data_IF_697675498644
#
_entry.id   IF_697675498644
#
_cell.length_a   1.000
_cell.length_b   1.000
_cell.length_c   1.000
_cell.angle_alpha   90.00
_cell.angle_beta   90.00
_cell.angle_gamma   90.00
#
_symmetry.space_group_name_H-M   'P 1'
#
loop_
_entity.id
_entity.type
_entity.pdbx_description
1 polymer ?
#
# COMPACT_ATOMS: atom_id res chain seq x y z
N UNK A 1 15.14 -34.06 -63.03
CA UNK A 1 16.08 -34.68 -61.55
C UNK A 1 16.15 -33.34 -60.61
N UNK A 2 15.09 -34.15 -59.15
CA UNK A 2 15.19 -33.52 -57.76
C UNK A 2 16.68 -34.14 -57.12
N UNK A 3 16.97 -33.81 -55.84
CA UNK A 3 16.71 -32.34 -55.47
C UNK A 3 17.41 -31.87 -54.68
N UNK A 4 17.95 -30.66 -53.87
CA UNK A 4 18.16 -30.07 -52.83
C UNK A 4 17.17 -29.62 -51.71
N UNK A 5 17.86 -29.86 -50.45
CA UNK A 5 16.81 -30.21 -49.22
C UNK A 5 16.29 -28.20 -48.77
N UNK A 6 15.26 -28.23 -48.38
CA UNK A 6 15.31 -27.59 -47.66
C UNK A 6 14.71 -27.27 -46.23
N UNK A 7 15.20 -27.25 -45.29
CA UNK A 7 14.99 -27.98 -43.53
C UNK A 7 14.40 -26.73 -43.09
N UNK A 8 13.17 -26.77 -42.84
CA UNK A 8 12.67 -25.55 -42.10
C UNK A 8 12.59 -26.36 -40.68
N UNK A 9 13.23 -25.70 -39.90
CA UNK A 9 13.46 -26.63 -38.01
C UNK A 9 11.65 -25.65 -37.53
N UNK A 10 11.23 -26.73 -36.92
CA UNK A 10 10.55 -26.64 -36.44
C UNK A 10 10.33 -26.13 -34.88
N UNK A 11 9.64 -25.64 -34.11
CA UNK A 11 9.37 -25.03 -33.06
C UNK A 11 10.36 -24.49 -32.33
N UNK A 12 10.74 -23.03 -31.69
CA UNK A 12 11.01 -22.48 -30.93
C UNK A 12 10.23 -22.46 -29.76
N UNK A 13 9.95 -22.63 -28.70
CA UNK A 13 9.10 -22.71 -27.62
C UNK A 13 8.11 -21.33 -27.93
N UNK A 14 6.90 -21.24 -27.44
CA UNK A 14 6.55 -20.50 -25.76
C UNK A 14 7.22 -20.11 -25.06
N UNK A 15 8.13 -18.86 -24.91
CA UNK A 15 8.32 -18.13 -23.16
C UNK A 15 7.49 -16.88 -23.62
N UNK A 16 6.22 -17.24 -22.86
CA UNK A 16 5.58 -16.54 -22.21
C UNK A 16 6.39 -16.71 -21.02
N UNK A 17 7.53 -15.38 -21.03
CA UNK A 17 7.45 -15.01 -19.76
C UNK A 17 6.52 -13.89 -19.11
N UNK A 18 5.45 -14.52 -18.42
CA UNK A 18 4.64 -14.03 -17.73
C UNK A 18 5.06 -13.09 -16.96
N UNK A 19 6.14 -11.96 -16.87
CA UNK A 19 6.78 -11.13 -15.79
C UNK A 19 5.13 -10.08 -15.68
N UNK A 20 4.21 -10.94 -14.42
CA UNK A 20 3.76 -9.91 -13.84
C UNK A 20 4.59 -9.44 -13.07
N UNK A 21 4.43 -7.47 -13.27
CA UNK A 21 5.12 -7.11 -12.36
C UNK A 21 5.30 -7.23 -10.89
N UNK A 22 6.53 -7.11 -10.49
CA UNK A 22 6.38 -7.48 -9.22
C UNK A 22 5.28 -5.94 -8.13
N UNK A 23 4.42 -6.46 -7.50
CA UNK A 23 3.86 -5.12 -6.88
C UNK A 23 4.50 -4.10 -6.11
N UNK A 24 4.44 -2.91 -6.28
CA UNK A 24 5.17 -2.00 -5.96
C UNK A 24 5.02 -1.50 -3.60
N UNK A 25 6.08 -2.10 -3.67
CA UNK A 25 6.51 -1.69 -2.17
C UNK A 25 5.56 -0.68 -1.40
N UNK A 26 6.54 0.31 -2.04
CA UNK A 26 6.05 1.89 -1.67
C UNK A 26 4.99 2.06 -2.58
N UNK A 27 3.91 2.54 -1.61
CA UNK A 27 2.57 3.08 -2.54
C UNK A 27 2.54 4.96 -1.99
N UNK A 28 2.24 5.93 -3.07
CA UNK A 28 1.64 6.63 -2.29
C UNK A 28 0.51 7.23 -3.26
N UNK A 29 -0.19 8.56 -2.26
CA UNK A 29 -1.40 8.97 -3.23
C UNK A 29 -1.64 10.44 -2.56
N UNK A 30 -1.84 11.20 -3.47
CA UNK A 30 -2.42 12.53 -2.68
C UNK A 30 -3.93 12.49 -2.42
N UNK A 31 -4.58 12.90 -1.42
CA UNK A 31 -6.21 13.78 -0.86
C UNK A 31 -6.70 14.51 -2.67
N UNK A 32 -8.13 14.07 -2.62
CA UNK A 32 -8.47 14.73 -3.57
C UNK A 32 -8.81 16.40 -3.52
N UNK A 33 -8.51 16.71 -2.58
CA UNK A 33 -8.45 18.43 -2.41
C UNK A 33 -7.14 18.96 -2.15
N UNK A 34 -5.59 17.95 -2.43
CA UNK A 34 -3.84 18.11 -2.85
C UNK A 34 -3.65 18.74 -1.40
N UNK A 35 -4.52 18.42 -0.23
CA UNK A 35 -3.83 18.87 0.87
C UNK A 35 -2.87 18.14 1.53
N UNK A 36 -2.76 16.70 1.29
CA UNK A 36 -1.92 16.06 2.48
C UNK A 36 -1.52 14.72 0.67
N UNK A 37 -0.13 14.03 1.32
CA UNK A 37 0.13 12.92 0.90
C UNK A 37 0.11 11.73 1.48
N UNK A 38 -0.40 10.84 1.26
CA UNK A 38 -0.45 9.57 2.62
C UNK A 38 0.81 8.41 1.51
N UNK A 39 1.41 8.15 2.18
CA UNK A 39 2.50 6.89 1.76
C UNK A 39 2.77 5.84 2.38
N UNK A 40 2.31 4.77 1.89
CA UNK A 40 2.20 3.20 2.61
C UNK A 40 3.61 2.74 2.07
N UNK A 41 4.39 2.08 3.04
CA UNK A 41 5.92 1.57 2.66
C UNK A 41 6.00 0.32 3.43
N UNK A 42 6.22 -1.24 2.69
CA UNK A 42 6.54 -2.15 3.32
C UNK A 42 7.76 -2.42 2.69
N UNK A 43 8.36 -3.32 3.80
CA UNK A 43 9.82 -4.45 3.17
C UNK A 43 9.86 -5.45 2.51
N UNK A 44 8.87 -6.09 2.13
CA UNK A 44 8.40 -6.62 1.03
C UNK A 44 7.24 -6.62 1.13
N UNK A 45 6.53 -7.66 0.38
CA UNK A 45 5.24 -7.59 -1.02
C UNK A 45 4.75 -8.57 -0.95
N UNK A 46 5.90 -9.74 -0.82
CA UNK A 46 5.26 -11.40 -0.83
C UNK A 46 5.11 -12.00 1.21
N UNK A 47 4.07 -13.00 0.96
CA UNK A 47 3.97 -13.12 2.21
C UNK A 47 3.52 -14.59 2.47
N UNK A 48 4.14 -15.64 2.99
CA UNK A 48 3.51 -16.67 3.29
C UNK A 48 2.30 -16.64 4.15
N UNK A 49 1.12 -17.75 4.33
CA UNK A 49 0.26 -17.53 4.95
C UNK A 49 0.06 -17.52 6.45
N UNK A 50 -0.13 -16.77 6.88
CA UNK A 50 -0.38 -16.57 8.59
C UNK A 50 1.06 -16.08 8.93
N UNK A 51 2.04 -15.33 7.74
CA UNK A 51 2.66 -14.33 7.88
C UNK A 51 2.38 -12.98 8.48
N UNK A 52 2.99 -12.04 9.08
CA UNK A 52 2.69 -10.85 9.37
C UNK A 52 4.08 -9.65 8.86
N UNK A 53 3.03 -8.78 8.27
CA UNK A 53 4.22 -7.57 7.74
C UNK A 53 4.00 -6.14 8.49
N UNK A 54 4.83 -5.97 9.00
CA UNK A 54 5.01 -4.26 9.56
C UNK A 54 4.99 -3.22 8.15
N UNK A 55 4.11 -2.76 8.14
CA UNK A 55 3.85 -1.58 6.58
C UNK A 55 4.23 0.10 7.81
N UNK A 56 5.02 0.63 7.31
CA UNK A 56 5.04 2.17 7.03
C UNK A 56 4.19 2.84 6.97
N UNK A 57 3.15 3.75 7.64
CA UNK A 57 1.90 4.83 7.32
C UNK A 57 2.70 5.88 7.51
N UNK A 58 3.00 6.91 6.09
CA UNK A 58 3.17 8.09 6.82
C UNK A 58 2.42 9.24 5.94
N UNK A 59 1.77 10.40 6.64
CA UNK A 59 1.12 11.45 6.07
C UNK A 59 1.83 12.63 5.96
N UNK A 60 1.74 13.44 5.17
CA UNK A 60 2.75 14.76 4.84
C UNK A 60 1.78 15.72 4.24
N UNK A 61 1.46 16.93 5.13
CA UNK A 61 0.83 18.08 4.55
C UNK A 61 1.61 18.84 3.51
N UNK A 62 1.10 18.72 2.16
CA UNK A 62 1.74 19.24 1.01
C UNK A 62 1.35 21.09 1.09
N UNK A 63 -0.06 21.67 1.88
CA UNK A 63 0.16 23.10 2.23
C UNK A 63 1.00 23.64 3.06
N UNK A 64 1.91 22.98 3.57
CA UNK A 64 2.44 23.02 4.85
C UNK A 64 1.97 23.17 6.03
N UNK A 65 2.57 23.53 7.20
CA UNK A 65 1.58 24.11 8.50
C UNK A 65 0.29 24.17 8.36
N UNK A 66 -0.62 23.57 9.29
CA UNK A 66 -1.96 24.14 9.09
C UNK A 66 -2.82 25.36 9.92
N UNK A 67 -3.60 26.32 9.42
CA UNK A 67 -3.77 27.20 10.20
C UNK A 67 -4.22 26.89 11.48
N UNK A 68 -5.30 26.11 11.47
CA UNK A 68 -5.78 25.10 13.15
C UNK A 68 -5.35 23.99 13.12
N UNK A 69 -5.41 23.56 14.20
CA UNK A 69 -4.62 22.24 14.38
C UNK A 69 -6.00 20.98 13.95
N UNK A 70 -5.64 20.30 13.40
CA UNK A 70 -6.01 19.87 12.90
C UNK A 70 -6.15 18.25 13.14
N UNK A 71 -7.28 17.17 13.32
CA UNK A 71 -6.90 15.70 13.79
C UNK A 71 -7.96 14.90 13.05
N UNK A 72 -7.67 13.74 12.38
CA UNK A 72 -8.01 12.98 11.65
C UNK A 72 -7.99 11.65 11.88
N UNK A 73 -8.44 10.39 11.15
CA UNK A 73 -8.23 9.12 11.00
C UNK A 73 -7.94 8.62 10.00
N UNK A 74 -7.22 7.78 9.91
CA UNK A 74 -6.85 6.63 8.79
C UNK A 74 -7.34 5.30 8.93
N UNK A 75 -8.29 4.78 8.17
CA UNK A 75 -8.98 3.78 8.42
C UNK A 75 -8.38 2.47 7.75
N UNK A 76 -7.89 1.45 7.84
CA UNK A 76 -7.69 0.54 7.33
C UNK A 76 -8.60 -1.10 7.33
N UNK A 77 -8.29 -1.69 5.71
CA UNK A 77 -9.43 -2.71 5.48
C UNK A 77 -8.62 -3.29 4.74
N UNK A 78 -8.43 -5.31 4.65
CA UNK A 78 -7.97 -6.08 4.28
C UNK A 78 -8.74 -7.16 3.58
N UNK A 79 -8.67 -7.24 2.31
CA UNK A 79 -9.37 -8.06 1.58
C UNK A 79 -8.96 -9.96 1.59
N UNK A 80 -7.76 -10.58 2.14
CA UNK A 80 -7.01 -11.53 2.19
C UNK A 80 -6.51 -11.60 3.55
N UNK A 81 -6.66 -10.81 4.40
CA UNK A 81 -5.82 -10.93 5.62
C UNK A 81 -6.55 -10.44 6.68
N UNK A 82 -6.02 -9.62 7.45
CA UNK A 82 -6.27 -8.44 8.92
C UNK A 82 -5.27 -7.59 8.58
N UNK A 83 -5.37 -6.37 9.79
CA UNK A 83 -4.63 -5.28 9.64
C UNK A 83 -4.67 -4.87 11.30
N UNK A 84 -3.66 -4.41 12.01
CA UNK A 84 -3.74 -4.30 13.47
C UNK A 84 -2.44 -2.88 13.09
N UNK A 85 -2.74 -2.16 14.31
CA UNK A 85 -4.41 -1.77 14.41
C UNK A 85 -4.85 -1.32 13.00
N UNK A 86 -6.51 -1.46 13.19
CA UNK A 86 -7.26 -1.31 12.00
C UNK A 86 -7.43 0.31 11.57
N UNK A 87 -6.91 1.41 12.69
CA UNK A 87 -7.52 2.50 12.92
C UNK A 87 -5.88 3.27 13.35
N UNK A 88 -5.74 4.74 12.57
CA UNK A 88 -4.79 5.45 13.37
C UNK A 88 -4.80 6.78 13.66
N UNK A 89 -4.78 7.52 14.38
CA UNK A 89 -5.17 8.36 14.85
C UNK A 89 -4.30 10.05 14.59
N UNK A 90 -4.21 10.66 13.91
CA UNK A 90 -3.28 11.93 13.70
C UNK A 90 -3.27 13.27 14.25
N UNK A 91 -2.50 13.82 14.22
CA UNK A 91 -2.83 15.56 14.59
C UNK A 91 -1.85 16.44 14.06
N UNK A 92 -2.02 17.52 13.58
CA UNK A 92 -1.07 18.40 12.96
C UNK A 92 -1.64 19.53 13.85
N UNK A 93 -0.53 20.53 14.33
CA UNK A 93 -0.92 21.29 15.27
C UNK A 93 -0.92 22.13 14.55
N UNK A 94 -1.57 23.60 14.64
CA UNK A 94 -2.20 24.26 13.67
C UNK A 94 -1.10 25.69 14.13
N UNK A 95 -0.88 26.59 12.98
CA UNK A 95 -0.34 27.54 13.50
C UNK A 95 -0.75 28.52 14.33
N UNK A 96 -1.97 28.75 14.62
CA UNK A 96 -2.80 29.28 15.78
C UNK A 96 -2.53 28.75 17.16
N UNK A 97 -2.37 27.86 17.39
CA UNK A 97 -2.61 26.86 18.22
C UNK A 97 -1.30 27.57 19.32
N UNK A 98 -1.46 28.47 19.80
CA UNK A 98 -0.37 29.31 20.74
C UNK A 98 -0.84 28.25 22.24
N UNK A 99 -1.02 27.04 22.27
CA UNK A 99 -0.67 26.78 23.54
C UNK A 99 0.38 25.29 23.34
N UNK A 100 0.58 25.49 22.09
CA UNK A 100 1.54 24.37 21.74
C UNK A 100 3.17 24.85 21.86
N UNK A 101 3.92 24.67 22.75
CA UNK A 101 5.06 25.03 23.15
C UNK A 101 5.93 23.90 22.73
N UNK A 102 6.11 22.57 22.07
CA UNK A 102 6.70 21.80 22.14
C UNK A 102 7.42 21.65 20.75
N UNK A 103 8.25 20.67 19.97
CA UNK A 103 9.13 20.08 19.28
C UNK A 103 8.04 19.16 18.57
N UNK A 104 7.18 19.63 17.92
CA UNK A 104 6.34 17.86 16.90
C UNK A 104 5.94 18.39 15.21
N UNK A 105 5.29 17.47 15.05
CA UNK A 105 4.78 16.98 13.93
C UNK A 105 3.94 18.15 13.36
N UNK A 106 4.12 19.16 13.16
CA UNK A 106 3.23 20.51 12.50
C UNK A 106 3.10 19.32 11.16
N UNK A 107 3.55 18.98 10.11
CA UNK A 107 3.63 18.66 9.05
C UNK A 107 3.27 17.65 8.31
N UNK A 108 4.30 16.50 9.36
CA UNK A 108 4.13 15.04 9.15
C UNK A 108 4.07 14.08 10.24
N UNK A 109 2.82 13.31 10.12
CA UNK A 109 2.76 12.05 10.96
C UNK A 109 3.84 10.78 10.02
N UNK A 110 4.00 9.62 11.00
CA UNK A 110 4.28 8.26 11.19
C UNK A 110 4.04 7.50 12.13
N UNK A 111 3.06 6.53 11.98
CA UNK A 111 3.19 5.16 12.39
C UNK A 111 3.50 3.58 11.86
N UNK A 112 3.01 2.73 12.61
CA UNK A 112 3.15 1.52 11.72
C UNK A 112 1.98 0.55 12.19
N UNK A 113 1.57 -0.06 10.83
CA UNK A 113 0.62 -1.06 11.06
C UNK A 113 0.88 -2.59 10.79
N UNK A 114 0.42 -3.43 10.99
CA UNK A 114 0.67 -4.79 10.92
C UNK A 114 -0.33 -5.72 10.07
N UNK A 115 -0.07 -5.81 8.33
CA UNK A 115 -1.16 -6.68 7.78
C UNK A 115 -0.65 -8.29 8.72
N UNK A 116 -1.36 -9.36 8.43
CA UNK A 116 -1.33 -10.32 8.90
C UNK A 116 -1.71 -11.15 7.58
N UNK A 117 -1.52 -12.42 6.94
CA UNK A 117 -2.22 -12.69 5.40
C UNK A 117 -2.86 -13.91 6.33
N UNK A 118 -3.97 -14.31 5.83
CA UNK A 118 -5.00 -15.33 6.48
C UNK A 118 -4.47 -16.87 6.77
N UNK A 119 -4.94 -17.30 7.68
CA UNK A 119 -4.79 -19.01 7.41
C UNK A 119 -5.25 -19.92 6.92
N UNK A 120 -6.95 -19.50 6.46
CA UNK A 120 -7.89 -20.48 6.07
C UNK A 120 -7.85 -20.43 4.46
N UNK A 121 -7.58 -21.80 4.38
CA UNK A 121 -7.83 -22.52 2.90
C UNK A 121 -8.83 -22.61 2.40
N UNK A 122 -9.98 -22.03 3.34
CA UNK A 122 -11.18 -22.42 2.58
C UNK A 122 -12.28 -20.93 1.86
N UNK A 123 -11.46 -20.41 0.99
CA UNK A 123 -12.46 -20.26 -0.25
C UNK A 123 -11.98 -20.12 -1.58
N UNK A 124 -11.92 -20.60 -2.40
CA UNK A 124 -11.67 -20.49 -4.03
C UNK A 124 -11.01 -19.63 -4.08
N UNK A 125 -9.82 -18.99 -4.42
CA UNK A 125 -9.33 -18.53 -5.71
C UNK A 125 -8.01 -18.81 -5.96
N UNK A 126 -6.82 -19.08 -6.54
CA UNK A 126 -5.38 -20.15 -6.82
C UNK A 126 -5.23 -18.62 -7.68
N UNK A 127 -5.41 -17.37 -7.29
CA UNK A 127 -4.71 -15.73 -7.51
C UNK A 127 -4.72 -15.37 -6.10
N UNK A 128 -4.53 -15.13 -5.13
CA UNK A 128 -4.40 -14.60 -3.99
C UNK A 128 -3.09 -13.69 -3.73
N UNK A 129 -3.61 -12.39 -4.32
CA UNK A 129 -2.88 -11.34 -4.24
C UNK A 129 -3.87 -10.64 -3.13
N UNK A 130 -3.37 -10.66 -1.96
CA UNK A 130 -3.83 -9.56 -0.51
C UNK A 130 -3.72 -8.46 -0.89
N UNK A 131 -4.68 -7.43 -0.35
CA UNK A 131 -4.66 -6.03 -0.57
C UNK A 131 -4.85 -5.54 0.94
N UNK A 132 -3.72 -3.99 1.32
CA UNK A 132 -4.05 -3.00 2.27
C UNK A 132 -4.91 -1.87 1.55
N UNK A 133 -5.94 -1.51 1.72
CA UNK A 133 -6.31 0.01 1.61
C UNK A 133 -6.45 1.08 2.86
N UNK A 134 -5.96 1.61 2.38
CA UNK A 134 -6.05 2.44 3.30
C UNK A 134 -6.92 3.70 2.84
N UNK A 135 -7.81 4.27 4.31
CA UNK A 135 -9.46 5.02 3.69
C UNK A 135 -9.35 6.48 4.44
N UNK A 136 -9.03 7.32 3.91
CA UNK A 136 -9.29 8.51 4.50
C UNK A 136 -10.71 8.74 4.00
N UNK A 137 -11.44 8.97 5.23
CA UNK A 137 -13.35 9.14 5.34
C UNK A 137 -13.72 10.28 4.88
N UNK A 138 -13.00 12.05 5.06
CA UNK A 138 -13.48 13.08 5.08
C UNK A 138 -12.82 13.84 4.06
N UNK A 139 -11.77 12.94 3.15
CA UNK A 139 -10.91 13.80 2.47
C UNK A 139 -11.14 12.53 0.61
N UNK A 140 -11.81 11.76 0.80
CA UNK A 140 -11.88 10.75 -0.23
C UNK A 140 -11.11 10.03 -1.15
N UNK A 141 -9.58 9.52 -0.20
CA UNK A 141 -8.71 8.88 -0.58
C UNK A 141 -8.69 7.79 -0.42
N UNK A 142 -8.64 6.90 -1.27
CA UNK A 142 -7.98 5.56 -1.21
C UNK A 142 -6.79 4.86 -1.82
N UNK A 143 -5.75 4.35 -1.01
CA UNK A 143 -4.60 4.45 -0.85
C UNK A 143 -4.47 2.68 -0.97
N UNK A 144 -3.84 1.97 -2.00
CA UNK A 144 -4.14 0.33 -1.96
C UNK A 144 -2.29 -0.21 -2.52
N UNK A 145 -2.15 -1.21 -1.23
CA UNK A 145 -0.75 -1.72 -1.33
C UNK A 145 -1.43 -3.27 -1.88
N UNK A 146 -0.49 -4.17 -3.04
CA UNK A 146 -1.18 -4.73 -3.20
C UNK A 146 0.54 -6.08 -1.92
N UNK A 147 0.02 -6.78 -1.90
CA UNK A 147 0.51 -8.36 -1.28
C UNK A 147 0.31 -9.44 -1.93
N UNK A 148 1.42 -9.98 -2.68
CA UNK A 148 1.09 -11.14 -3.48
C UNK A 148 1.93 -12.33 -2.30
N UNK A 149 0.95 -13.61 -2.50
CA UNK A 149 1.23 -14.81 -1.71
C UNK A 149 2.55 -15.37 -2.40
N UNK A 150 3.59 -15.67 -1.78
CA UNK A 150 4.53 -16.55 -2.09
C UNK A 150 4.22 -18.04 -2.11
#
# INVERSE_FOLDING_TARGET
MKPISMIIALGALLLFAACGDEPERIVSGETEDGRWELTLEARKNALRSGEALPVRVTLVSLAGQPAATFRDTIDFVANAGSVSPNRLVFTFVGAEDMTYTGVGNTTQFSDWVTYTLSTSSSQANEERQGEMSALFRDLEAVLKIRIVQD
#
